data_IF_909327060134
#
_entry.id   IF_909327060134
#
_cell.length_a   1.000
_cell.length_b   1.000
_cell.length_c   1.000
_cell.angle_alpha   90.00
_cell.angle_beta   90.00
_cell.angle_gamma   90.00
#
_symmetry.space_group_name_H-M   'P 1'
#
loop_
_entity.id
_entity.type
_entity.pdbx_description
1 polymer ?
#
# COMPACT_ATOMS: atom_id res chain seq x y z
N UNK A 1 -48.88 -30.09 -43.21
CA UNK A 1 -47.89 -31.07 -41.83
C UNK A 1 -46.44 -30.36 -42.13
N UNK A 2 -46.36 -31.10 -43.84
CA UNK A 2 -44.20 -31.20 -44.36
C UNK A 2 -44.02 -30.17 -44.45
N UNK A 3 -44.53 -29.17 -44.67
CA UNK A 3 -43.73 -27.67 -45.12
C UNK A 3 -43.40 -26.82 -43.71
N UNK A 4 -44.25 -27.40 -42.54
CA UNK A 4 -43.11 -26.08 -41.42
C UNK A 4 -42.52 -26.85 -40.71
N UNK A 5 -42.29 -28.56 -41.08
CA UNK A 5 -41.04 -28.95 -40.53
C UNK A 5 -39.88 -28.59 -41.04
N UNK A 6 -39.64 -28.57 -42.33
CA UNK A 6 -38.70 -28.46 -43.41
C UNK A 6 -38.35 -27.03 -42.98
N UNK A 7 -38.96 -26.41 -42.78
CA UNK A 7 -38.57 -24.50 -42.43
C UNK A 7 -37.98 -24.18 -40.58
N UNK A 8 -38.74 -25.39 -39.80
CA UNK A 8 -37.96 -25.03 -38.81
C UNK A 8 -37.00 -25.89 -38.71
N UNK A 9 -36.17 -27.59 -39.38
CA UNK A 9 -35.27 -27.85 -39.51
C UNK A 9 -33.71 -26.98 -40.50
N UNK A 10 -34.51 -25.89 -41.14
CA UNK A 10 -33.52 -25.44 -41.81
C UNK A 10 -32.95 -23.89 -40.94
N UNK A 11 -34.25 -23.21 -40.43
CA UNK A 11 -34.01 -22.18 -39.19
C UNK A 11 -32.86 -22.43 -38.33
N UNK A 12 -33.23 -24.04 -37.50
CA UNK A 12 -32.27 -24.46 -36.52
C UNK A 12 -31.03 -24.89 -37.02
N UNK A 13 -30.56 -25.22 -38.49
CA UNK A 13 -29.58 -25.34 -39.25
C UNK A 13 -28.68 -24.12 -39.05
N UNK A 14 -29.46 -22.84 -39.73
CA UNK A 14 -28.78 -21.60 -39.98
C UNK A 14 -28.57 -20.79 -38.69
N UNK A 15 -29.51 -21.80 -37.56
CA UNK A 15 -28.96 -20.70 -36.15
C UNK A 15 -27.73 -21.56 -35.44
N UNK A 16 -27.35 -22.74 -35.89
CA UNK A 16 -26.33 -23.77 -35.17
C UNK A 16 -25.40 -22.80 -36.02
N UNK A 17 -25.24 -22.84 -37.64
CA UNK A 17 -24.12 -22.29 -38.29
C UNK A 17 -24.04 -20.33 -38.04
N UNK A 18 -24.80 -19.87 -37.33
CA UNK A 18 -24.78 -18.44 -36.81
C UNK A 18 -24.07 -18.71 -35.24
N UNK A 19 -24.01 -19.65 -34.42
CA UNK A 19 -23.81 -19.99 -33.44
C UNK A 19 -22.23 -20.61 -33.57
N UNK A 20 -21.95 -21.28 -34.63
CA UNK A 20 -20.65 -22.14 -34.30
C UNK A 20 -19.97 -20.48 -34.62
N UNK A 21 -20.09 -19.67 -35.98
CA UNK A 21 -19.85 -18.63 -36.28
C UNK A 21 -19.32 -17.66 -35.36
N UNK A 22 -20.14 -17.32 -34.57
CA UNK A 22 -20.23 -16.71 -33.30
C UNK A 22 -19.23 -16.67 -32.88
N UNK A 23 -18.91 -18.26 -32.29
CA UNK A 23 -18.20 -18.94 -31.47
C UNK A 23 -16.48 -19.21 -31.75
N UNK A 24 -16.84 -18.63 -32.86
CA UNK A 24 -15.28 -18.92 -33.69
C UNK A 24 -15.17 -16.90 -34.00
N UNK A 25 -15.61 -16.19 -33.86
CA UNK A 25 -15.78 -15.07 -33.59
C UNK A 25 -15.07 -14.78 -32.23
N UNK A 26 -15.95 -15.36 -31.21
CA UNK A 26 -15.54 -15.05 -29.56
C UNK A 26 -14.45 -15.27 -29.56
N UNK A 27 -13.72 -17.11 -30.12
CA UNK A 27 -12.54 -17.02 -29.78
C UNK A 27 -11.25 -16.85 -30.48
N UNK A 28 -11.51 -16.03 -31.55
CA UNK A 28 -10.87 -14.90 -32.07
C UNK A 28 -10.60 -13.81 -31.32
N UNK A 29 -11.71 -13.11 -30.66
CA UNK A 29 -11.38 -12.29 -30.51
C UNK A 29 -10.71 -12.34 -29.04
N UNK A 30 -11.27 -13.50 -28.38
CA UNK A 30 -10.49 -13.69 -27.38
C UNK A 30 -8.93 -13.75 -27.29
N UNK A 31 -8.46 -14.70 -28.69
CA UNK A 31 -7.24 -14.36 -29.06
C UNK A 31 -6.44 -13.62 -28.95
N UNK A 32 -7.24 -12.12 -29.44
CA UNK A 32 -7.12 -10.94 -29.97
C UNK A 32 -6.94 -9.76 -28.54
N UNK A 33 -8.15 -10.39 -27.67
CA UNK A 33 -7.83 -9.92 -26.52
C UNK A 33 -6.23 -9.26 -26.12
N UNK A 34 -6.15 -8.22 -25.98
CA UNK A 34 -4.63 -7.61 -25.73
C UNK A 34 -4.23 -8.26 -23.83
N UNK A 35 -2.49 -9.29 -24.15
CA UNK A 35 -2.30 -9.51 -22.91
C UNK A 35 -2.15 -8.27 -21.87
N UNK A 36 -2.26 -7.45 -22.37
CA UNK A 36 -2.33 -6.14 -21.70
C UNK A 36 -3.25 -4.91 -21.01
N UNK A 37 -3.71 -5.16 -19.35
CA UNK A 37 -4.39 -4.43 -19.43
C UNK A 37 -3.88 -3.16 -18.56
N UNK A 38 -4.71 -1.54 -19.25
CA UNK A 38 -4.27 -0.72 -18.55
C UNK A 38 -5.02 0.09 -17.46
N UNK A 39 -4.87 0.55 -16.71
CA UNK A 39 -6.31 1.17 -15.35
C UNK A 39 -5.10 1.98 -14.84
N UNK A 40 -5.23 3.29 -14.08
CA UNK A 40 -5.12 4.60 -13.75
C UNK A 40 -5.88 4.74 -12.36
N UNK A 41 -4.96 5.84 -11.65
CA UNK A 41 -5.24 6.57 -10.55
C UNK A 41 -4.99 8.09 -10.79
N UNK A 42 -5.80 9.13 -10.38
CA UNK A 42 -5.70 10.40 -10.44
C UNK A 42 -5.93 10.86 -9.23
N UNK A 43 -4.86 11.38 -8.28
CA UNK A 43 -5.44 11.92 -6.99
C UNK A 43 -4.56 13.45 -7.03
N UNK A 44 -5.81 13.82 -6.57
CA UNK A 44 -5.86 15.37 -6.20
C UNK A 44 -5.70 15.29 -4.66
N UNK A 45 -4.25 15.99 -4.15
CA UNK A 45 -4.65 16.44 -2.22
C UNK A 45 -4.06 17.74 -2.24
N UNK A 46 -4.52 18.02 -1.22
CA UNK A 46 -4.39 19.40 0.01
C UNK A 46 -4.15 19.01 1.39
N UNK A 47 -2.76 18.99 1.88
CA UNK A 47 -2.34 19.43 2.86
C UNK A 47 -2.03 20.65 3.76
N UNK A 48 -2.68 20.74 5.32
CA UNK A 48 -1.98 21.76 5.83
C UNK A 48 -1.18 21.88 6.71
N UNK A 49 -0.18 22.14 6.95
CA UNK A 49 0.57 21.85 8.23
C UNK A 49 1.09 22.20 9.13
N UNK A 50 0.68 22.61 10.43
CA UNK A 50 0.68 23.26 11.42
C UNK A 50 2.02 22.92 12.11
N UNK A 51 2.76 22.90 11.76
CA UNK A 51 4.56 22.04 12.02
C UNK A 51 5.71 23.27 12.52
N UNK A 52 5.67 24.06 12.92
CA UNK A 52 6.31 25.22 13.13
C UNK A 52 8.37 25.26 12.77
N UNK A 53 8.78 24.12 13.02
CA UNK A 53 10.03 24.27 13.39
C UNK A 53 10.08 22.78 12.36
N UNK A 54 9.48 22.18 11.52
CA UNK A 54 9.76 21.17 10.15
C UNK A 54 9.68 22.11 9.09
N UNK A 55 10.72 21.75 8.16
CA UNK A 55 10.85 22.29 6.80
C UNK A 55 9.57 22.14 6.25
N UNK A 56 8.03 21.18 6.36
CA UNK A 56 7.54 20.88 5.69
C UNK A 56 6.32 21.69 5.89
N UNK A 57 6.48 23.03 7.17
CA UNK A 57 5.51 23.81 7.79
C UNK A 57 4.70 24.34 6.20
N UNK A 58 3.00 24.61 7.00
CA UNK A 58 2.36 25.58 5.52
C UNK A 58 1.93 24.30 5.06
N UNK A 59 0.92 24.91 3.40
CA UNK A 59 0.19 24.17 2.87
C UNK A 59 0.85 23.27 1.92
N UNK A 60 0.70 22.09 1.61
CA UNK A 60 0.72 21.59 0.13
C UNK A 60 -0.74 21.32 -0.84
N UNK A 61 0.10 21.26 -2.23
CA UNK A 61 -1.32 20.51 -3.34
C UNK A 61 -0.50 20.24 -4.28
N UNK A 62 -1.24 18.84 -4.52
CA UNK A 62 -0.36 18.11 -5.67
C UNK A 62 -1.99 17.31 -6.53
N UNK A 63 -1.46 17.16 -7.72
CA UNK A 63 -1.94 16.10 -8.38
C UNK A 63 -0.99 15.25 -8.99
N UNK A 64 -1.05 13.41 -8.33
CA UNK A 64 -0.61 12.45 -8.68
C UNK A 64 -1.11 11.71 -9.75
N UNK A 65 -0.62 11.16 -10.86
CA UNK A 65 -1.40 10.55 -11.88
C UNK A 65 -0.53 9.25 -11.65
N UNK A 66 -1.43 8.10 -12.07
CA UNK A 66 -0.80 6.67 -11.50
C UNK A 66 -0.72 5.83 -12.84
N UNK A 67 -0.07 5.23 -13.87
CA UNK A 67 -0.99 4.55 -15.04
C UNK A 67 -0.37 3.09 -15.04
N UNK A 68 -1.59 1.96 -14.62
CA UNK A 68 -0.72 0.44 -14.43
C UNK A 68 -1.55 0.29 -15.27
N UNK A 69 0.07 -1.11 -16.17
CA UNK A 69 0.67 -1.76 -16.87
C UNK A 69 0.35 -3.21 -16.78
N UNK A 70 -0.68 -4.00 -17.09
CA UNK A 70 -0.59 -5.29 -16.68
C UNK A 70 -0.35 -6.21 -17.43
N UNK A 71 0.53 -6.96 -17.98
CA UNK A 71 0.71 -8.10 -18.97
C UNK A 71 0.72 -9.72 -18.38
N UNK A 72 -0.36 -10.66 -18.95
CA UNK A 72 -0.37 -12.16 -18.74
C UNK A 72 0.84 -12.12 -19.54
N UNK A 73 1.62 -13.28 -18.64
CA UNK A 73 2.89 -13.82 -19.42
C UNK A 73 2.86 -15.34 -19.51
N UNK A 74 1.63 -15.66 -18.66
CA UNK A 74 1.25 -17.20 -19.23
C UNK A 74 0.66 -17.33 -17.59
N UNK A 75 -0.19 -18.66 -17.69
CA UNK A 75 -1.46 -18.80 -16.85
C UNK A 75 -0.87 -18.27 -15.15
N UNK A 76 0.28 -18.94 -14.95
CA UNK A 76 0.74 -18.59 -13.38
C UNK A 76 1.40 -17.53 -13.27
N UNK A 77 2.16 -16.18 -14.23
CA UNK A 77 2.39 -15.18 -14.33
C UNK A 77 2.08 -14.09 -15.02
N UNK A 78 2.40 -13.03 -14.35
CA UNK A 78 2.07 -11.45 -15.03
C UNK A 78 3.16 -10.49 -14.58
N UNK A 79 3.17 -9.38 -15.28
CA UNK A 79 4.17 -8.74 -15.28
C UNK A 79 3.27 -7.27 -15.04
N UNK A 80 3.95 -6.52 -13.56
CA UNK A 80 3.36 -5.37 -13.27
C UNK A 80 4.19 -4.17 -13.58
N UNK A 81 3.97 -2.93 -13.85
CA UNK A 81 4.44 -1.72 -14.35
C UNK A 81 3.58 -0.72 -13.83
N UNK A 82 4.15 -0.03 -13.17
CA UNK A 82 3.58 1.31 -13.01
C UNK A 82 4.23 2.67 -13.31
N UNK A 83 4.19 3.50 -13.67
CA UNK A 83 4.41 4.82 -14.64
C UNK A 83 3.71 6.11 -13.60
N UNK A 84 4.76 6.82 -12.80
CA UNK A 84 3.63 7.83 -11.92
C UNK A 84 4.21 9.05 -12.46
N UNK A 85 3.71 10.36 -12.10
CA UNK A 85 3.89 11.82 -12.83
C UNK A 85 2.93 12.35 -11.52
N UNK A 86 3.78 12.92 -10.50
CA UNK A 86 2.84 14.45 -9.41
C UNK A 86 3.97 15.77 -9.64
N UNK A 87 2.75 16.49 -10.45
CA UNK A 87 2.59 18.16 -10.14
C UNK A 87 1.96 18.88 -8.85
N UNK A 88 3.19 19.82 -8.56
CA UNK A 88 3.15 20.34 -7.52
C UNK A 88 2.56 21.72 -7.19
N UNK A 89 1.63 22.00 -7.65
CA UNK A 89 0.34 23.52 -7.72
C UNK A 89 1.05 24.20 -6.72
N UNK A 90 1.56 24.41 -5.27
CA UNK A 90 2.10 25.64 -4.96
C UNK A 90 3.21 25.98 -5.29
N UNK A 91 4.00 25.96 -6.27
CA UNK A 91 5.20 25.97 -6.39
C UNK A 91 5.04 26.36 -8.38
N UNK A 92 4.06 26.10 -8.52
CA UNK A 92 4.00 26.02 -10.21
C UNK A 92 4.93 25.13 -11.04
N UNK A 93 5.42 24.26 -9.75
CA UNK A 93 6.40 23.02 -10.62
C UNK A 93 5.84 21.54 -10.82
N UNK A 94 5.80 21.11 -12.12
CA UNK A 94 5.29 19.91 -12.19
C UNK A 94 6.51 18.96 -12.25
N UNK A 95 6.06 17.43 -11.90
CA UNK A 95 7.14 16.74 -11.94
C UNK A 95 8.19 16.69 -13.54
N UNK A 96 8.70 16.87 -13.68
CA UNK A 96 8.74 16.72 -15.16
C UNK A 96 9.21 15.58 -15.88
N UNK A 97 9.87 14.66 -15.11
CA UNK A 97 10.07 13.25 -15.62
C UNK A 97 8.54 12.34 -14.76
N UNK A 98 8.21 11.27 -16.07
CA UNK A 98 7.34 10.13 -15.67
C UNK A 98 8.60 8.75 -15.41
N UNK A 99 8.21 8.05 -14.11
CA UNK A 99 9.17 7.26 -14.06
C UNK A 99 8.51 6.12 -14.26
N UNK A 100 8.98 4.96 -13.99
CA UNK A 100 8.70 3.54 -13.09
C UNK A 100 8.81 3.00 -12.05
N UNK A 101 8.04 3.84 -11.47
CA UNK A 101 7.81 3.70 -9.97
C UNK A 101 7.50 2.23 -9.32
N UNK A 102 6.88 1.32 -10.32
CA UNK A 102 6.62 -0.09 -9.69
C UNK A 102 7.11 -0.64 -11.13
N UNK A 103 7.74 -2.09 -11.21
CA UNK A 103 8.06 -2.99 -12.56
C UNK A 103 8.35 -4.33 -11.91
N UNK A 104 7.80 -4.88 -11.43
CA UNK A 104 7.81 -6.39 -11.05
C UNK A 104 6.92 -7.94 -11.98
N UNK A 105 7.47 -8.56 -11.41
CA UNK A 105 6.58 -10.05 -11.78
C UNK A 105 6.28 -10.99 -10.70
N UNK A 106 5.36 -11.41 -10.92
CA UNK A 106 4.15 -12.02 -9.69
C UNK A 106 3.48 -13.43 -9.96
N UNK A 107 4.18 -14.28 -9.63
CA UNK A 107 3.09 -15.66 -10.07
C UNK A 107 3.22 -16.79 -9.20
N UNK A 108 3.06 -18.43 -9.42
CA UNK A 108 2.78 -19.27 -8.95
C UNK A 108 4.44 -20.34 -9.25
N UNK A 109 5.32 -20.63 -7.97
CA UNK A 109 5.83 -22.13 -8.46
C UNK A 109 5.54 -23.21 -7.06
N UNK A 110 4.48 -24.03 -7.66
CA UNK A 110 3.90 -24.80 -7.06
C UNK A 110 2.62 -24.30 -6.32
N UNK A 111 3.05 -24.30 -4.93
CA UNK A 111 1.87 -23.77 -3.99
C UNK A 111 2.61 -22.15 -3.09
N UNK A 112 3.54 -21.88 -4.01
CA UNK A 112 4.82 -20.66 -3.21
C UNK A 112 4.01 -19.44 -4.10
N UNK A 113 3.50 -18.57 -3.71
CA UNK A 113 3.42 -17.42 -4.56
C UNK A 113 4.15 -16.89 -4.26
N UNK A 114 4.92 -15.91 -5.54
CA UNK A 114 5.96 -15.28 -5.61
C UNK A 114 6.85 -13.70 -6.25
N UNK A 115 6.84 -12.89 -5.81
CA UNK A 115 6.96 -11.47 -6.55
C UNK A 115 7.88 -10.89 -6.53
N UNK A 116 9.25 -10.75 -7.69
CA UNK A 116 10.44 -10.21 -7.85
C UNK A 116 10.25 -8.93 -8.51
N UNK A 117 10.96 -8.04 -8.51
CA UNK A 117 11.41 -6.41 -8.70
C UNK A 117 11.36 -5.75 -8.11
N UNK A 118 10.94 -4.34 -8.64
CA UNK A 118 10.64 -3.49 -7.87
C UNK A 118 9.42 -2.99 -8.13
N UNK A 119 8.83 -3.20 -6.85
CA UNK A 119 7.62 -3.04 -5.66
C UNK A 119 7.15 -2.55 -4.52
N UNK A 120 5.81 -1.99 -4.32
CA UNK A 120 5.52 -1.52 -2.84
C UNK A 120 5.75 -3.18 -1.99
N UNK A 121 6.41 -2.51 -0.93
CA UNK A 121 6.72 -3.25 0.25
C UNK A 121 6.06 -2.78 1.43
N UNK A 122 4.80 -3.16 2.13
CA UNK A 122 4.20 -2.65 2.94
C UNK A 122 3.96 -3.99 4.14
N UNK A 123 4.89 -3.74 4.93
CA UNK A 123 4.88 -4.39 6.28
C UNK A 123 4.37 -4.03 7.52
N UNK A 124 3.68 -4.44 8.36
CA UNK A 124 3.35 -3.94 9.83
C UNK A 124 2.39 -3.05 9.58
N UNK A 125 1.05 -3.25 8.66
CA UNK A 125 0.35 -2.15 7.86
C UNK A 125 0.88 -0.30 7.73
N UNK A 126 2.32 -0.69 7.35
CA UNK A 126 2.98 0.70 6.90
C UNK A 126 3.38 1.48 8.23
N UNK A 127 3.20 0.67 9.73
CA UNK A 127 3.86 1.16 10.56
C UNK A 127 5.93 1.02 10.96
N UNK A 128 6.41 -0.19 9.88
CA UNK A 128 7.47 -0.33 9.52
C UNK A 128 8.20 0.10 8.33
N UNK A 129 7.42 -0.09 7.33
CA UNK A 129 7.85 0.32 6.17
C UNK A 129 6.72 0.20 5.16
N UNK A 130 6.69 1.28 4.53
CA UNK A 130 5.61 1.30 3.15
C UNK A 130 5.93 2.13 1.93
N UNK A 131 7.09 1.91 1.46
CA UNK A 131 7.40 2.52 0.04
C UNK A 131 7.82 1.42 -0.89
N UNK A 132 8.93 1.84 -1.92
CA UNK A 132 9.93 1.23 -2.89
C UNK A 132 10.58 0.13 -2.87
N UNK A 133 10.38 -1.12 -2.71
CA UNK A 133 11.50 -2.01 -2.35
C UNK A 133 12.30 -2.89 -3.80
N UNK A 134 13.28 -2.52 -3.59
CA UNK A 134 13.83 -3.85 -5.35
C UNK A 134 14.27 -5.01 -4.76
N UNK A 135 13.86 -6.48 -4.84
CA UNK A 135 13.63 -7.65 -4.19
C UNK A 135 13.01 -8.63 -4.14
N UNK A 136 12.78 -9.66 -3.37
CA UNK A 136 11.55 -10.70 -3.57
C UNK A 136 11.47 -11.62 -2.98
N UNK A 137 10.26 -11.68 -3.01
CA UNK A 137 9.56 -12.28 -1.54
C UNK A 137 8.60 -13.56 -1.91
N UNK A 138 8.49 -14.17 -0.85
CA UNK A 138 7.59 -15.55 -1.29
C UNK A 138 6.70 -15.61 -0.18
N UNK A 139 5.36 -16.26 -0.54
CA UNK A 139 4.35 -16.50 0.74
C UNK A 139 4.13 -17.59 0.00
N UNK A 140 3.82 -18.40 1.31
CA UNK A 140 2.75 -19.95 1.31
C UNK A 140 2.45 -19.97 2.50
N UNK A 141 0.72 -20.48 2.40
CA UNK A 141 -0.17 -20.92 3.28
C UNK A 141 -1.43 -20.40 3.07
N UNK A 142 -2.41 -20.17 3.57
CA UNK A 142 -3.55 -19.94 3.82
C UNK A 142 -4.15 -19.15 4.67
N UNK A 143 -4.78 -20.16 5.77
CA UNK A 143 -5.43 -19.39 7.02
C UNK A 143 -4.15 -19.61 8.08
N UNK A 144 -2.99 -19.88 7.99
CA UNK A 144 -1.86 -19.14 8.61
C UNK A 144 -0.86 -19.12 7.46
N UNK A 145 -0.31 -18.13 7.12
CA UNK A 145 0.51 -17.51 5.76
C UNK A 145 1.86 -16.72 6.20
N UNK A 146 2.89 -17.98 5.91
CA UNK A 146 3.79 -16.83 6.12
C UNK A 146 4.52 -16.36 4.82
N UNK A 147 5.40 -15.37 4.79
CA UNK A 147 5.95 -14.45 3.93
C UNK A 147 7.14 -14.16 4.68
N UNK A 148 8.24 -14.70 3.51
CA UNK A 148 9.24 -14.25 3.50
C UNK A 148 10.04 -13.43 2.15
N UNK A 149 11.06 -12.72 2.47
CA UNK A 149 11.46 -11.78 1.38
C UNK A 149 13.27 -10.70 1.68
N UNK A 150 13.59 -10.51 0.41
CA UNK A 150 15.01 -9.60 0.80
C UNK A 150 15.35 -9.06 -0.40
N UNK A 151 16.00 -7.88 -0.23
CA UNK A 151 16.17 -6.81 -1.23
C UNK A 151 16.60 -5.78 -0.65
N UNK A 152 16.34 -4.49 -1.29
CA UNK A 152 16.99 -3.02 -0.86
C UNK A 152 15.97 -2.01 -0.47
N UNK A 153 15.42 -1.47 0.18
CA UNK A 153 15.02 -0.67 0.64
C UNK A 153 15.04 0.72 0.12
N UNK A 154 14.57 1.50 -0.68
CA UNK A 154 14.95 2.64 -1.55
C UNK A 154 13.77 3.44 -2.06
N UNK A 155 13.46 4.18 -1.26
CA UNK A 155 12.23 5.26 -1.47
C UNK A 155 11.94 6.22 -3.03
N UNK A 156 13.14 5.87 -3.63
CA UNK A 156 13.36 6.53 -4.55
C UNK A 156 13.70 8.15 -4.37
N UNK A 157 14.50 8.80 -3.21
CA UNK A 157 14.82 9.41 -2.22
C UNK A 157 16.21 9.41 -3.02
N UNK A 158 16.88 10.79 -2.43
CA UNK A 158 18.52 10.84 -2.35
C UNK A 158 19.13 10.21 -1.33
N UNK A 159 18.07 9.46 -0.52
CA UNK A 159 18.63 8.51 0.34
C UNK A 159 18.24 7.57 0.66
N UNK A 160 19.51 6.48 0.23
CA UNK A 160 18.95 4.65 0.62
C UNK A 160 18.61 4.78 1.74
N UNK A 161 17.58 3.45 2.29
CA UNK A 161 17.50 3.22 3.56
C UNK A 161 18.38 2.34 4.35
N UNK A 162 18.17 1.40 3.15
CA UNK A 162 19.00 -0.30 3.22
C UNK A 162 18.79 -1.02 2.23
N UNK A 163 20.38 -1.04 1.95
CA UNK A 163 21.18 -1.93 0.89
C UNK A 163 20.26 -3.30 1.18
N UNK A 164 20.56 -3.59 2.11
CA UNK A 164 19.76 -5.41 2.68
C UNK A 164 19.05 -5.26 3.43
N UNK A 165 17.75 -5.94 3.01
CA UNK A 165 16.67 -5.98 4.09
C UNK A 165 16.31 -7.24 4.03
N UNK A 166 15.83 -8.26 4.74
CA UNK A 166 15.22 -9.65 4.73
C UNK A 166 13.65 -9.29 6.01
N UNK A 167 13.46 -10.23 5.58
CA UNK A 167 11.91 -10.08 6.98
C UNK A 167 11.47 -11.78 6.21
N UNK A 168 10.70 -11.63 7.66
CA UNK A 168 9.64 -12.77 7.70
C UNK A 168 8.41 -11.87 8.28
N UNK A 169 6.91 -12.28 7.86
CA UNK A 169 5.94 -11.68 8.29
C UNK A 169 5.30 -13.03 8.06
N UNK A 170 4.38 -13.37 9.68
CA UNK A 170 3.48 -14.70 9.99
C UNK A 170 2.24 -14.22 10.47
N UNK A 171 1.22 -14.68 9.41
CA UNK A 171 -0.49 -13.96 9.98
C UNK A 171 -0.99 -15.04 9.43
N UNK A 172 -2.00 -15.24 11.12
CA UNK A 172 -3.00 -16.01 11.00
C UNK A 172 -4.42 -15.78 11.64
N UNK A 173 -5.83 -16.39 11.36
CA UNK A 173 -7.15 -16.05 11.21
C UNK A 173 -7.51 -17.03 12.11
N UNK A 174 -8.21 -16.76 13.19
CA UNK A 174 -8.92 -17.51 14.34
C UNK A 174 -10.17 -16.80 14.49
N UNK A 175 -11.29 -17.29 13.87
CA UNK A 175 -12.56 -16.93 13.99
C UNK A 175 -11.99 -14.69 13.88
N UNK A 176 -12.75 -14.30 14.58
CA UNK A 176 -12.53 -12.89 14.11
C UNK A 176 -11.57 -12.21 14.46
N UNK A 177 -10.54 -13.21 14.78
CA UNK A 177 -9.42 -12.63 15.16
C UNK A 177 -7.94 -12.99 14.24
N UNK A 178 -7.71 -11.78 13.98
CA UNK A 178 -6.18 -11.95 13.06
C UNK A 178 -5.13 -11.65 13.93
N UNK A 179 -3.92 -12.29 13.51
CA UNK A 179 -2.73 -12.40 14.46
C UNK A 179 -1.45 -12.52 13.80
N UNK A 180 -0.76 -11.73 14.38
CA UNK A 180 -0.03 -11.25 12.93
C UNK A 180 1.49 -11.31 14.10
N UNK A 181 2.71 -12.01 13.39
CA UNK A 181 4.07 -11.75 13.83
C UNK A 181 5.17 -11.26 13.25
N UNK A 182 5.77 -10.47 13.10
CA UNK A 182 7.56 -10.41 12.34
C UNK A 182 8.77 -9.57 12.43
N UNK A 183 9.58 -10.09 11.68
CA UNK A 183 11.00 -10.15 12.08
C UNK A 183 11.74 -9.18 10.59
N UNK A 184 12.01 -8.14 10.89
CA UNK A 184 12.27 -7.16 9.70
C UNK A 184 13.64 -6.63 9.78
N UNK A 185 14.76 -6.82 9.27
CA UNK A 185 15.91 -6.32 9.18
C UNK A 185 16.87 -5.54 8.37
N UNK A 186 16.82 -4.13 8.38
CA UNK A 186 17.41 -3.28 7.99
C UNK A 186 18.89 -3.14 8.31
N UNK A 187 19.76 -3.24 7.42
CA UNK A 187 20.91 -3.27 7.53
C UNK A 187 21.32 -2.14 7.15
N UNK A 188 21.89 -0.93 8.00
CA UNK A 188 22.36 0.27 8.14
C UNK A 188 23.88 0.50 7.62
N UNK A 189 24.27 1.47 7.09
CA UNK A 189 25.17 1.87 7.20
C UNK A 189 25.84 3.61 7.08
N UNK A 190 26.69 4.07 7.68
CA UNK A 190 26.73 5.50 7.43
C UNK A 190 26.71 6.57 6.78
N UNK A 191 25.65 5.70 5.57
CA UNK A 191 25.77 6.67 4.57
C UNK A 191 23.65 6.71 4.77
N UNK A 192 23.49 5.51 5.66
CA UNK A 192 21.63 6.17 5.91
C UNK A 192 20.96 6.80 6.86
N UNK A 193 20.30 7.67 6.45
CA UNK A 193 19.95 8.68 7.43
C UNK A 193 19.27 8.07 9.11
N UNK A 194 18.58 6.98 8.97
CA UNK A 194 18.09 6.19 9.72
C UNK A 194 18.42 5.70 10.98
N UNK A 195 19.67 5.10 10.14
CA UNK A 195 20.45 3.53 10.43
C UNK A 195 21.08 3.83 10.28
N UNK A 196 22.52 4.18 11.41
CA UNK A 196 23.81 4.04 11.40
C UNK A 196 24.73 2.48 11.66
N UNK A 197 23.66 1.74 12.20
CA UNK A 197 24.03 0.36 12.09
C UNK A 197 22.68 -0.58 12.00
N UNK A 198 22.89 -1.87 11.75
CA UNK A 198 21.83 -2.68 11.54
C UNK A 198 20.59 -2.75 12.47
N UNK A 199 19.38 -2.50 12.12
CA UNK A 199 18.67 -2.58 13.31
C UNK A 199 17.42 -3.53 12.65
N UNK A 200 16.78 -4.51 13.86
CA UNK A 200 15.88 -5.56 13.81
C UNK A 200 14.93 -5.14 14.18
N UNK A 201 13.57 -5.21 13.73
CA UNK A 201 12.28 -4.49 14.10
C UNK A 201 11.41 -5.94 14.17
N UNK A 202 11.39 -6.28 15.47
CA UNK A 202 10.38 -7.20 16.07
C UNK A 202 8.82 -6.66 16.07
N UNK A 203 7.94 -7.27 15.39
CA UNK A 203 6.07 -7.17 15.45
C UNK A 203 5.22 -8.25 16.03
N UNK A 204 4.56 -7.82 17.07
CA UNK A 204 3.53 -8.80 17.12
C UNK A 204 2.33 -7.82 17.24
N UNK A 205 1.22 -8.48 16.40
CA UNK A 205 -0.25 -7.92 16.32
C UNK A 205 -1.76 -8.84 16.25
N UNK A 206 -2.26 -7.68 16.77
CA UNK A 206 -3.78 -8.79 17.34
C UNK A 206 -5.22 -7.52 16.59
N UNK A 207 -5.67 -8.03 15.41
CA UNK A 207 -7.06 -7.54 15.17
C UNK A 207 -8.49 -8.07 15.75
N UNK A 208 -9.10 -7.57 16.19
CA UNK A 208 -10.95 -8.28 16.57
C UNK A 208 -11.59 -7.37 15.48
N UNK A 209 -12.19 -8.18 15.14
CA UNK A 209 -13.56 -7.61 14.16
C UNK A 209 -15.14 -8.20 15.52
N UNK A 210 -15.36 -6.73 16.13
CA UNK A 210 -16.82 -7.30 17.15
C UNK A 210 -17.92 -7.58 16.08
N UNK A 211 -17.63 -6.52 14.74
CA UNK A 211 -18.92 -6.65 13.73
C UNK A 211 -18.12 -6.88 12.65
N UNK A 212 -18.77 -6.97 11.44
CA UNK A 212 -18.71 -6.97 10.19
C UNK A 212 -18.20 -5.68 9.73
N UNK A 213 -18.38 -4.66 10.66
CA UNK A 213 -18.53 -3.34 10.37
C UNK A 213 -17.37 -2.12 11.45
N UNK A 214 -17.20 -3.15 12.52
CA UNK A 214 -16.20 -2.57 13.41
C UNK A 214 -15.04 -3.59 13.65
N UNK A 215 -13.75 -2.89 13.69
CA UNK A 215 -12.86 -3.93 13.91
C UNK A 215 -11.88 -2.97 15.15
N UNK A 216 -11.07 -3.54 15.97
CA UNK A 216 -9.77 -3.11 16.86
C UNK A 216 -8.87 -3.79 16.55
N UNK A 217 -7.91 -2.82 16.36
CA UNK A 217 -6.22 -3.16 16.28
C UNK A 217 -5.69 -2.83 17.41
N UNK A 218 -4.14 -3.75 17.71
CA UNK A 218 -3.26 -3.14 18.24
C UNK A 218 -1.47 -3.96 17.46
N UNK A 219 -0.69 -2.93 17.75
CA UNK A 219 0.20 -3.58 17.46
C UNK A 219 1.63 -3.02 18.29
N UNK A 220 2.54 -4.07 18.71
CA UNK A 220 3.77 -3.79 19.71
C UNK A 220 4.76 -4.08 18.69
N UNK A 221 5.86 -3.08 18.70
CA UNK A 221 6.90 -3.20 17.50
C UNK A 221 8.09 -3.18 18.68
N UNK A 222 9.26 -3.53 18.21
CA UNK A 222 10.54 -3.72 19.41
C UNK A 222 11.52 -3.48 18.11
N UNK A 223 12.19 -2.63 17.76
CA UNK A 223 13.80 -2.60 17.71
C UNK A 223 14.98 -3.00 18.55
N UNK A 224 16.06 -3.23 18.13
CA UNK A 224 17.47 -3.52 18.61
C UNK A 224 18.45 -2.96 18.19
N UNK A 225 18.50 -1.85 17.42
CA UNK A 225 19.62 -1.33 17.14
C UNK A 225 20.29 -0.42 18.45
N UNK A 226 21.39 -0.53 18.97
CA UNK A 226 22.14 0.57 19.68
C UNK A 226 22.69 1.64 19.20
N UNK A 227 21.77 2.46 18.86
CA UNK A 227 21.96 3.94 18.24
C UNK A 227 21.53 5.05 19.32
N UNK A 228 22.08 5.71 18.83
CA UNK A 228 22.22 7.50 19.89
C UNK A 228 21.20 8.40 19.61
N UNK A 229 20.28 9.08 20.18
CA UNK A 229 19.38 10.42 19.88
C UNK A 229 19.94 11.23 19.44
N UNK A 230 19.66 12.76 18.85
CA UNK A 230 20.00 13.96 18.85
C UNK A 230 21.10 14.35 20.20
N UNK A 231 20.17 13.67 21.11
CA UNK A 231 21.17 14.47 22.18
C UNK A 231 22.27 13.65 22.98
N UNK A 232 22.30 12.28 22.68
CA UNK A 232 23.09 11.42 22.83
C UNK A 232 22.74 10.25 23.75
N UNK A 233 21.62 10.51 23.73
CA UNK A 233 20.99 9.28 24.84
C UNK A 233 20.28 7.74 23.91
N UNK A 234 19.89 7.05 24.42
CA UNK A 234 19.82 5.82 23.86
C UNK A 234 18.14 6.00 22.76
N UNK A 235 18.72 5.72 21.72
CA UNK A 235 17.13 6.03 21.06
C UNK A 235 16.07 5.10 21.46
N UNK A 236 15.07 5.84 21.24
CA UNK A 236 13.85 4.86 21.47
C UNK A 236 13.55 4.43 20.62
N UNK A 237 13.30 2.50 21.23
CA UNK A 237 13.33 1.59 20.62
C UNK A 237 12.19 0.80 20.47
N UNK A 238 11.11 1.02 21.37
CA UNK A 238 9.64 0.83 21.70
C UNK A 238 8.70 1.49 21.10
N UNK A 239 7.76 0.74 20.40
CA UNK A 239 6.19 0.95 19.75
C UNK A 239 5.08 0.52 19.95
N UNK A 240 3.80 0.98 19.85
CA UNK A 240 2.85 0.90 19.85
C UNK A 240 2.31 1.19 19.12
N UNK A 241 0.53 0.81 18.53
CA UNK A 241 -0.24 1.16 17.36
C UNK A 241 -1.18 0.80 18.25
N UNK A 242 -2.45 1.85 18.29
CA UNK A 242 -4.30 0.99 18.69
C UNK A 242 -4.73 1.23 17.82
N UNK A 243 -5.73 0.88 16.65
CA UNK A 243 -6.13 1.11 15.76
C UNK A 243 -7.96 1.15 15.95
N UNK A 244 -9.30 1.63 15.74
CA UNK A 244 -10.27 1.52 15.52
C UNK A 244 -11.08 2.23 14.07
N UNK A 245 -11.27 1.02 13.61
CA UNK A 245 -11.92 1.13 12.26
C UNK A 245 -13.22 0.90 12.46
N UNK A 246 -14.34 1.70 11.78
CA UNK A 246 -15.87 2.00 11.42
C UNK A 246 -16.19 1.75 10.45
N UNK A 247 -16.74 0.93 9.45
CA UNK A 247 -16.78 0.58 7.80
C UNK A 247 -15.69 0.58 7.06
N UNK A 248 -16.18 1.55 6.13
CA UNK A 248 -15.09 1.73 4.89
C UNK A 248 -15.37 2.39 3.62
N UNK A 249 -15.17 3.40 2.89
CA UNK A 249 -15.35 3.63 1.28
C UNK A 249 -15.17 2.72 0.38
N UNK A 250 -16.15 2.20 -0.30
CA UNK A 250 -15.83 1.17 -1.66
C UNK A 250 -15.91 1.91 -2.47
N UNK A 251 -15.19 1.88 -3.60
CA UNK A 251 -15.26 3.00 -4.84
C UNK A 251 -15.92 2.40 -5.85
N UNK A 252 -16.79 1.03 -5.43
CA UNK A 252 -17.13 0.52 -6.67
C UNK A 252 -18.88 1.06 -6.25
N UNK A 253 -19.72 1.30 -4.65
CA UNK A 253 -20.56 1.21 -3.83
C UNK A 253 -20.69 3.22 -3.44
N UNK A 254 -21.26 3.89 -4.82
CA UNK A 254 -21.12 5.50 -4.31
C UNK A 254 -22.44 5.35 -2.94
N UNK A 255 -22.29 6.37 -1.92
CA UNK A 255 -22.58 6.40 -0.58
C UNK A 255 -22.09 5.55 0.55
N UNK A 256 -21.04 4.60 -0.09
CA UNK A 256 -20.32 3.98 0.96
C UNK A 256 -19.48 5.00 1.97
N UNK A 257 -19.04 4.70 3.31
CA UNK A 257 -18.24 5.84 4.35
C UNK A 257 -17.56 4.79 5.06
N UNK A 258 -16.75 5.65 5.83
CA UNK A 258 -15.83 4.57 6.70
C UNK A 258 -15.42 5.87 8.03
N UNK A 259 -14.98 5.65 8.98
CA UNK A 259 -14.26 6.55 9.53
C UNK A 259 -13.02 5.26 10.39
N UNK A 260 -11.69 5.72 10.85
CA UNK A 260 -10.99 5.33 11.76
C UNK A 260 -10.24 6.29 12.40
N UNK A 261 -9.84 5.66 13.62
CA UNK A 261 -8.97 6.45 14.47
C UNK A 261 -7.66 5.66 14.72
N UNK A 262 -6.57 5.98 15.21
CA UNK A 262 -5.76 5.32 15.34
C UNK A 262 -4.40 6.21 16.38
N UNK A 263 -3.92 5.31 17.00
CA UNK A 263 -3.09 6.19 18.12
C UNK A 263 -1.76 5.57 18.46
N UNK A 264 -0.36 6.33 18.36
CA UNK A 264 0.98 5.54 17.54
C UNK A 264 1.28 6.05 19.12
N UNK A 265 2.70 5.67 19.33
CA UNK A 265 3.77 6.12 20.43
C UNK A 265 5.16 5.03 19.75
N UNK A 266 5.87 5.22 18.93
CA UNK A 266 6.39 4.71 18.17
C UNK A 266 7.91 5.44 18.38
N UNK A 267 8.96 4.52 19.02
CA UNK A 267 10.04 5.35 18.95
C UNK A 267 11.03 5.15 17.44
N UNK A 268 12.15 5.57 17.33
CA UNK A 268 12.52 6.05 16.45
C UNK A 268 12.98 4.45 15.40
N UNK A 269 13.52 3.76 16.52
CA UNK A 269 14.31 2.29 15.78
C UNK A 269 12.70 1.93 15.50
N UNK A 270 11.67 1.56 15.99
CA UNK A 270 10.67 0.83 15.74
C UNK A 270 10.13 0.65 13.79
N UNK A 271 10.41 1.82 13.34
CA UNK A 271 10.44 1.90 12.02
C UNK A 271 11.33 2.64 10.98
N UNK A 272 11.60 2.16 9.91
CA UNK A 272 12.00 2.53 8.82
C UNK A 272 11.56 3.74 8.07
N UNK A 273 10.43 3.83 7.15
CA UNK A 273 10.19 4.38 6.82
C UNK A 273 8.56 4.46 6.85
N UNK A 274 8.15 5.76 6.47
CA UNK A 274 6.47 6.24 6.95
C UNK A 274 6.04 6.74 5.62
N UNK A 275 4.76 6.40 5.29
CA UNK A 275 4.01 6.93 4.42
C UNK A 275 2.58 7.48 4.57
N UNK A 276 2.41 7.58 6.10
CA UNK A 276 1.14 8.17 6.53
C UNK A 276 1.24 9.60 5.98
N UNK A 277 0.30 10.45 5.56
CA UNK A 277 -0.15 11.59 5.08
C UNK A 277 0.34 12.71 6.63
N UNK A 278 0.77 12.25 7.99
CA UNK A 278 1.43 12.86 8.58
C UNK A 278 2.67 13.27 8.59
N UNK A 279 3.51 14.21 9.45
CA UNK A 279 4.82 14.38 9.75
C UNK A 279 5.43 13.00 10.27
N UNK A 280 5.23 12.19 10.58
CA UNK A 280 5.36 11.37 11.42
C UNK A 280 7.64 11.06 10.46
N UNK A 281 7.62 10.76 9.16
CA UNK A 281 9.06 10.98 9.22
C UNK A 281 9.94 12.33 9.37
N UNK A 282 9.76 13.06 9.42
CA UNK A 282 10.38 14.58 9.73
C UNK A 282 10.47 14.40 11.17
N UNK A 283 9.84 13.67 12.23
CA UNK A 283 10.24 13.48 13.56
C UNK A 283 11.29 11.97 14.26
N UNK A 284 11.84 12.50 15.04
CA UNK A 284 12.73 11.23 16.12
C UNK A 284 12.14 10.72 16.68
N UNK A 285 11.25 9.43 16.19
CA UNK A 285 10.21 9.28 17.30
C UNK A 285 8.90 9.54 17.11
N UNK A 286 7.88 9.30 17.19
CA UNK A 286 6.58 9.83 17.34
C UNK A 286 5.59 9.57 18.41
N UNK A 287 4.83 10.10 18.92
CA UNK A 287 3.38 9.90 19.68
C UNK A 287 2.32 10.57 18.90
N UNK A 288 1.05 10.38 19.27
CA UNK A 288 0.02 11.34 18.83
C UNK A 288 -1.25 10.16 18.16
N UNK A 289 -2.05 10.94 17.74
CA UNK A 289 -3.18 10.16 16.75
C UNK A 289 -3.46 10.62 15.43
N UNK A 290 -4.50 9.73 14.77
CA UNK A 290 -5.00 10.36 13.67
C UNK A 290 -6.20 9.78 13.37
N UNK A 291 -7.36 10.77 12.87
CA UNK A 291 -8.27 10.10 12.82
C UNK A 291 -8.50 10.60 11.13
N UNK A 292 -8.99 9.84 10.61
CA UNK A 292 -9.81 9.39 9.09
C UNK A 292 -11.13 9.30 8.84
N UNK A 293 -11.59 9.66 7.84
CA UNK A 293 -12.92 9.79 7.27
C UNK A 293 -13.14 9.53 5.87
N UNK A 294 -13.50 8.65 5.18
CA UNK A 294 -13.90 8.69 4.12
C UNK A 294 -15.15 8.34 3.46
N UNK A 295 -15.47 9.11 2.13
CA UNK A 295 -16.61 8.71 1.28
C UNK A 295 -16.16 8.34 0.03
N UNK A 296 -17.74 7.75 -0.88
CA UNK A 296 -17.30 7.43 -2.08
C UNK A 296 -18.57 8.41 -2.77
N UNK A 297 -18.18 9.28 -3.26
CA UNK A 297 -18.86 10.32 -4.08
C UNK A 297 -19.73 9.52 -5.37
N UNK A 298 -18.99 8.97 -5.98
CA UNK A 298 -19.60 8.15 -7.44
C UNK A 298 -18.97 7.07 -7.29
N UNK A 299 -19.29 6.23 -8.21
CA UNK A 299 -18.54 4.80 -8.79
C UNK A 299 -16.98 5.59 -9.30
N UNK A 300 -15.93 4.77 -8.32
CA UNK A 300 -14.41 4.94 -8.54
C UNK A 300 -14.08 6.23 -8.32
N UNK A 301 -15.19 7.27 -7.06
CA UNK A 301 -14.87 8.34 -6.70
C UNK A 301 -14.58 8.37 -5.46
N UNK A 302 -13.03 8.55 -4.97
CA UNK A 302 -13.31 8.68 -3.38
C UNK A 302 -12.83 9.93 -2.78
N UNK A 303 -13.32 10.53 -1.75
CA UNK A 303 -13.17 11.22 -0.94
C UNK A 303 -12.47 10.99 0.38
N UNK A 304 -11.43 11.55 0.52
CA UNK A 304 -10.34 11.14 2.47
C UNK A 304 -10.35 12.49 2.89
N UNK A 305 -10.22 12.90 4.03
CA UNK A 305 -9.84 13.92 4.98
C UNK A 305 -9.27 13.10 5.93
N UNK A 306 -8.37 13.14 6.71
CA UNK A 306 -7.42 12.89 7.77
C UNK A 306 -6.79 14.17 8.56
N UNK A 307 -7.02 13.98 9.82
CA UNK A 307 -6.35 14.70 10.76
C UNK A 307 -5.21 13.74 11.66
N UNK A 308 -4.23 14.64 11.78
CA UNK A 308 -2.68 14.25 12.53
C UNK A 308 -2.12 15.24 13.57
N UNK A 309 -2.27 15.09 15.06
CA UNK A 309 -1.40 15.67 16.00
C UNK A 309 -0.90 14.33 16.45
N UNK A 310 0.77 15.05 16.15
CA UNK A 310 1.72 14.04 16.31
C UNK A 310 2.88 14.96 17.56
N UNK A 311 3.56 14.25 17.84
CA UNK A 311 4.89 14.68 18.72
C UNK A 311 5.88 14.29 18.61
N UNK A 312 7.15 14.90 18.13
CA UNK A 312 8.27 14.17 18.61
C UNK A 312 8.84 13.87 20.21
N UNK A 313 9.02 12.65 20.11
CA UNK A 313 9.21 11.64 21.45
C UNK A 313 10.86 12.54 21.55
N UNK A 314 11.33 13.37 20.99
CA UNK A 314 13.23 13.37 21.76
C UNK A 314 13.24 15.04 22.16
N UNK A 315 12.13 15.74 21.80
CA UNK A 315 12.26 17.38 21.64
C UNK A 315 11.24 17.99 21.92
N UNK A 316 10.20 17.02 22.14
CA UNK A 316 8.84 17.36 22.25
C UNK A 316 8.03 18.37 20.98
N UNK A 317 8.59 18.37 19.64
CA UNK A 317 8.13 19.37 18.68
C UNK A 317 6.32 19.16 18.44
N UNK A 318 5.95 19.61 18.12
CA UNK A 318 4.50 18.87 17.54
C UNK A 318 4.30 19.75 15.66
N UNK A 319 3.62 18.35 15.68
CA UNK A 319 2.84 18.45 14.14
C UNK A 319 1.62 18.44 14.16
N UNK A 320 0.71 19.12 13.19
CA UNK A 320 -0.54 18.80 13.10
C UNK A 320 -0.81 19.00 11.43
N UNK A 321 -1.34 18.29 11.23
CA UNK A 321 -1.69 17.64 9.61
C UNK A 321 -3.25 17.68 9.42
N UNK A 322 -3.79 18.92 8.73
CA UNK A 322 -5.22 18.48 8.06
C UNK A 322 -4.45 18.11 6.58
N UNK A 323 -5.10 16.69 6.06
CA UNK A 323 -5.10 15.97 4.79
C UNK A 323 -6.38 15.92 4.58
N UNK A 324 -6.64 16.66 3.16
CA UNK A 324 -7.84 16.05 2.10
C UNK A 324 -7.01 15.38 0.95
N UNK A 325 -8.02 14.22 0.25
CA UNK A 325 -7.97 14.23 -1.11
C UNK A 325 -9.34 13.90 -1.29
N UNK A 326 -9.15 13.95 -3.00
CA UNK A 326 -10.05 12.97 -4.03
C UNK A 326 -9.25 12.09 -4.42
N UNK A 327 -9.66 10.83 -5.17
CA UNK A 327 -9.08 9.47 -6.00
C UNK A 327 -10.13 9.68 -6.90
N UNK A 328 -9.77 9.41 -8.25
CA UNK A 328 -10.41 9.23 -9.29
C UNK A 328 -9.71 8.30 -9.91
N UNK A 329 -10.28 6.62 -10.32
CA UNK A 329 -9.99 5.38 -10.42
C UNK A 329 -10.38 4.81 -11.73
N UNK A 330 -9.85 4.15 -13.07
CA UNK A 330 -10.53 4.10 -14.21
C UNK A 330 -9.74 3.01 -14.52
#
# INVERSE_FOLDING_TARGET
AMAKGANVDRLAAEFADELDSLGVRVAALEKKSDNVKITGEVRYHYADNDAKDYAKNGYATKLRSRIWLTGQINDDWKYTGMLQNEQNFKNDKGDEGTDFQRAYVNGKLGGVAVQAGRYNLKVADGNVYDNRFDGIQASYGKDVKLTVGYGKADPGSTTTISDQVYYADLTGKVGALDLGAGYYSFDGDATTVIFTEKNNIFKVSADYAFTKDLKLGAMYLKGDADQKDLFGNDADDDGFVVSLGYKGAKAAVPGSWGLAAKYYDQGVMTYAYHTMNGLADDMYGFKGYSLTANYTFAKNIVGQVEYYDLKDKVDDTKAKTLWSQVVFTF
#
